data_IF_820452346615
#
_entry.id   IF_820452346615
#
_cell.length_a   1.000
_cell.length_b   1.000
_cell.length_c   1.000
_cell.angle_alpha   90.00
_cell.angle_beta   90.00
_cell.angle_gamma   90.00
#
_symmetry.space_group_name_H-M   'P 1'
#
loop_
_entity.id
_entity.type
_entity.pdbx_description
1 polymer ?
#
# COMPACT_ATOMS: atom_id res chain seq x y z
N UNK A 1 0.34 -7.11 4.98
CA UNK A 1 -1.30 -7.01 4.98
C UNK A 1 -1.48 -5.96 3.77
N UNK A 2 -2.56 -7.18 2.71
CA UNK A 2 -3.05 -6.38 1.69
C UNK A 2 -4.45 -6.48 1.20
N UNK A 3 -5.10 -6.18 0.50
CA UNK A 3 -6.87 -6.69 0.28
C UNK A 3 -6.53 -8.03 -0.26
N UNK A 4 -7.25 -8.58 0.03
CA UNK A 4 -7.21 -10.50 -0.42
C UNK A 4 -7.73 -10.09 -2.22
N UNK A 5 -6.93 -11.32 -2.93
CA UNK A 5 -7.03 -10.76 -4.57
C UNK A 5 -8.87 -11.55 -5.03
N UNK A 6 -9.41 -12.09 -4.49
CA UNK A 6 -11.25 -12.44 -4.69
C UNK A 6 -11.81 -10.95 -4.15
N UNK A 7 -10.91 -10.49 -3.32
CA UNK A 7 -11.95 -9.34 -2.62
C UNK A 7 -11.45 -7.97 -3.59
N UNK A 8 -10.89 -8.12 -4.64
CA UNK A 8 -10.24 -7.29 -5.74
C UNK A 8 -8.99 -6.28 -5.05
N UNK A 9 -8.38 -7.09 -4.70
CA UNK A 9 -6.49 -6.77 -4.36
C UNK A 9 -5.92 -6.96 -5.80
N UNK A 10 -4.15 -7.22 -5.36
CA UNK A 10 -3.77 -6.94 -6.63
C UNK A 10 -2.36 -8.59 -5.99
N UNK A 11 -2.38 -9.29 -7.19
CA UNK A 11 -1.42 -10.27 -6.62
C UNK A 11 -0.20 -9.61 -6.00
N UNK A 12 0.64 -8.52 -6.23
CA UNK A 12 1.74 -8.09 -5.56
C UNK A 12 1.71 -7.14 -3.80
N UNK A 13 0.14 -8.23 -3.82
CA UNK A 13 -0.40 -7.48 -2.59
C UNK A 13 -0.19 -8.12 -1.18
N UNK A 14 0.24 -9.80 -1.92
CA UNK A 14 0.74 -11.05 -0.87
C UNK A 14 -0.16 -12.10 -1.10
N UNK A 15 -0.47 -12.29 -2.36
CA UNK A 15 -1.21 -12.89 -2.47
C UNK A 15 -0.90 -14.73 -2.51
N UNK A 16 -1.32 -15.80 -1.81
CA UNK A 16 -2.04 -17.13 -1.23
C UNK A 16 -2.82 -17.49 -1.45
N UNK A 17 -3.39 -18.64 -2.50
CA UNK A 17 -4.77 -19.46 -2.40
C UNK A 17 -4.97 -19.58 -0.70
N UNK A 18 -6.51 -19.97 -0.92
CA UNK A 18 -7.56 -20.26 0.67
C UNK A 18 -6.28 -21.86 0.89
N UNK A 19 -5.98 -22.50 -0.13
CA UNK A 19 -5.55 -23.85 0.35
C UNK A 19 -4.38 -23.48 1.03
N UNK A 20 -3.27 -22.34 1.40
CA UNK A 20 -2.34 -22.00 1.85
C UNK A 20 -1.16 -21.73 0.57
N UNK A 21 -1.38 -22.39 -0.57
CA UNK A 21 -0.43 -22.62 -1.60
C UNK A 21 -0.05 -21.04 -2.16
N UNK A 22 1.43 -20.45 -1.67
CA UNK A 22 1.90 -19.23 -1.78
C UNK A 22 2.22 -19.09 -3.56
N UNK A 23 1.51 -18.01 -3.94
CA UNK A 23 1.77 -17.62 -5.42
C UNK A 23 2.69 -16.51 -5.66
N UNK A 24 2.56 -15.59 -5.48
CA UNK A 24 3.22 -14.01 -5.35
C UNK A 24 4.09 -14.07 -4.70
N UNK A 25 5.27 -13.79 -5.04
CA UNK A 25 6.77 -13.67 -4.11
C UNK A 25 6.85 -12.81 -3.37
N UNK A 26 5.46 -12.23 -2.99
CA UNK A 26 5.62 -11.21 -1.80
C UNK A 26 4.87 -12.18 -0.87
N UNK A 27 4.25 -13.34 -1.06
CA UNK A 27 3.76 -14.60 0.07
C UNK A 27 4.64 -15.29 0.62
N UNK A 28 5.94 -15.57 -0.23
CA UNK A 28 7.13 -16.08 -0.63
C UNK A 28 8.11 -15.41 0.52
N UNK A 29 8.49 -14.08 0.16
CA UNK A 29 9.88 -13.59 0.56
C UNK A 29 9.52 -12.79 2.12
N UNK A 30 7.79 -12.33 2.34
CA UNK A 30 7.18 -11.48 3.30
C UNK A 30 5.91 -12.62 3.83
N UNK A 31 5.86 -12.58 5.38
CA UNK A 31 4.80 -12.94 5.78
C UNK A 31 3.22 -12.38 5.38
N UNK A 32 2.03 -12.77 4.96
CA UNK A 32 0.97 -11.91 4.67
C UNK A 32 0.23 -12.58 4.82
N UNK A 33 -0.88 -11.53 5.72
CA UNK A 33 -2.10 -11.92 6.02
C UNK A 33 -3.23 -10.86 5.56
N UNK A 34 -4.61 -11.49 4.63
CA UNK A 34 -4.86 -10.74 3.97
C UNK A 34 -6.29 -9.97 4.44
N UNK A 35 -6.36 -8.81 4.74
CA UNK A 35 -8.07 -8.61 4.60
C UNK A 35 -8.88 -8.56 3.76
N UNK A 36 -10.22 -8.69 4.23
CA UNK A 36 -11.35 -8.83 2.92
C UNK A 36 -12.45 -7.60 2.86
N UNK A 37 -13.20 -7.69 2.17
CA UNK A 37 -14.56 -7.04 1.50
C UNK A 37 -15.40 -8.31 2.57
N UNK A 38 -16.35 -7.08 3.41
CA UNK A 38 -17.80 -7.76 3.85
C UNK A 38 -18.29 -8.15 2.70
N UNK A 39 -19.14 -9.81 2.87
CA UNK A 39 -19.55 -10.30 1.80
C UNK A 39 -21.09 -10.08 0.95
N UNK A 40 -21.06 -9.28 2.21
CA UNK A 40 -22.76 -8.80 2.29
C UNK A 40 -23.03 -7.26 1.46
N UNK A 41 -22.18 -6.74 2.09
CA UNK A 41 -21.84 -5.24 1.12
C UNK A 41 -20.85 -5.30 0.17
N UNK A 42 -20.06 -5.47 0.06
CA UNK A 42 -18.60 -5.55 -0.77
C UNK A 42 -17.62 -4.48 -0.61
N UNK A 43 -18.27 -4.11 0.40
CA UNK A 43 -17.43 -2.53 0.69
C UNK A 43 -16.05 -3.41 1.99
N UNK A 44 -14.90 -2.89 2.36
CA UNK A 44 -13.86 -3.06 2.89
C UNK A 44 -14.69 -3.42 4.50
N UNK A 45 -14.17 -4.52 5.06
CA UNK A 45 -14.38 -4.69 6.73
C UNK A 45 -13.19 -3.97 7.09
N UNK A 46 -13.14 -2.73 7.62
CA UNK A 46 -11.97 -2.09 8.17
C UNK A 46 -11.76 -2.13 9.63
N UNK A 47 -13.03 -2.76 10.53
CA UNK A 47 -13.08 -3.44 11.56
C UNK A 47 -12.12 -4.72 11.95
N UNK A 48 -12.32 -5.83 11.05
CA UNK A 48 -11.96 -6.57 10.69
C UNK A 48 -10.66 -7.05 10.49
N UNK A 49 -10.11 -5.58 9.48
CA UNK A 49 -9.12 -5.10 9.10
C UNK A 49 -8.22 -4.77 10.69
N UNK A 50 -9.15 -4.02 11.43
CA UNK A 50 -8.44 -3.29 13.10
C UNK A 50 -7.50 -4.66 13.49
N UNK A 51 -9.10 -5.62 13.36
CA UNK A 51 -9.07 -6.50 14.93
C UNK A 51 -7.93 -7.72 14.12
N UNK A 52 -7.96 -7.76 12.92
CA UNK A 52 -6.43 -8.42 12.28
C UNK A 52 -5.55 -7.81 12.44
N UNK A 53 -5.22 -6.64 12.61
CA UNK A 53 -3.79 -5.80 12.31
C UNK A 53 -3.50 -5.59 13.58
N UNK A 54 -4.31 -5.63 14.66
CA UNK A 54 -3.68 -5.89 16.09
C UNK A 54 -3.17 -7.05 16.82
N UNK A 55 -4.03 -8.00 16.31
CA UNK A 55 -3.57 -9.74 16.38
C UNK A 55 -1.99 -9.71 15.54
N UNK A 56 -2.30 -9.95 14.04
CA UNK A 56 -1.02 -10.39 13.06
C UNK A 56 0.15 -9.03 13.33
N UNK A 57 -0.11 -7.69 13.83
CA UNK A 57 1.32 -6.69 14.04
C UNK A 57 2.02 -6.57 12.78
N UNK A 58 1.30 -6.09 11.77
CA UNK A 58 1.88 -6.39 10.76
C UNK A 58 3.00 -4.74 10.43
N UNK A 59 4.39 -5.03 10.13
CA UNK A 59 4.85 -3.95 9.98
C UNK A 59 4.41 -2.79 8.74
N UNK A 60 3.66 -3.54 7.76
CA UNK A 60 3.16 -2.92 6.19
C UNK A 60 1.55 -3.06 6.13
N UNK A 61 1.06 -2.59 5.93
CA UNK A 61 -0.67 -2.30 5.60
C UNK A 61 -0.40 -1.50 3.95
N UNK A 62 -1.14 -2.09 3.24
CA UNK A 62 -1.29 -2.08 1.50
C UNK A 62 -3.01 -1.72 1.47
N UNK A 63 -2.87 -0.66 1.06
CA UNK A 63 -4.59 0.07 0.51
C UNK A 63 -4.18 0.16 -0.80
N UNK A 64 -5.23 0.08 -1.74
CA UNK A 64 -5.17 0.21 -3.60
C UNK A 64 -5.39 -1.28 -3.71
N UNK A 65 -6.10 -1.52 -5.28
CA UNK A 65 -6.55 -2.46 -5.24
C UNK A 65 -6.73 -2.34 -7.13
N UNK A 66 -7.09 -4.22 -7.76
CA UNK A 66 -7.58 -3.96 -8.99
C UNK A 66 -8.66 -3.78 -9.88
N UNK A 67 -9.73 -4.59 -8.63
CA UNK A 67 -10.65 -4.60 -9.14
C UNK A 67 -11.78 -4.11 -7.79
N UNK A 68 -11.58 -3.25 -6.94
CA UNK A 68 -12.51 -2.47 -5.83
C UNK A 68 -12.95 -1.55 -6.45
N UNK A 69 -14.54 -1.57 -6.82
CA UNK A 69 -15.35 -0.05 -7.70
C UNK A 69 -15.41 0.71 -6.56
N UNK A 70 -15.01 1.01 -5.13
CA UNK A 70 -15.61 1.91 -4.43
C UNK A 70 -14.21 3.19 -4.08
N UNK A 71 -14.14 4.13 -3.49
CA UNK A 71 -13.18 4.88 -3.04
C UNK A 71 -12.59 4.26 -1.64
N UNK A 72 -11.23 4.46 -1.14
CA UNK A 72 -10.96 4.16 -0.33
C UNK A 72 -10.49 5.46 0.94
N UNK A 73 -11.25 5.01 2.35
CA UNK A 73 -11.28 5.38 3.88
C UNK A 73 -9.46 5.80 4.23
N UNK A 74 -8.98 6.21 3.90
CA UNK A 74 -7.09 6.49 3.87
C UNK A 74 -7.37 7.02 5.35
N UNK A 75 -8.24 8.14 6.13
CA UNK A 75 -8.07 8.18 7.08
C UNK A 75 -8.53 6.73 8.41
N UNK A 76 -9.59 6.18 7.51
CA UNK A 76 -9.48 4.51 8.69
C UNK A 76 -8.30 3.97 8.58
N UNK A 77 -7.86 3.84 7.54
CA UNK A 77 -6.27 2.88 7.18
C UNK A 77 -5.10 3.75 7.88
N UNK A 78 -4.75 4.79 7.90
CA UNK A 78 -4.02 5.58 8.58
C UNK A 78 -4.28 4.95 10.18
N UNK A 79 -5.37 5.62 10.81
CA UNK A 79 -5.97 5.03 12.09
C UNK A 79 -5.40 3.59 12.94
N UNK A 80 -5.76 2.54 11.55
CA UNK A 80 -5.08 1.36 12.67
C UNK A 80 -3.41 1.30 12.07
N UNK A 81 -3.18 1.47 10.81
CA UNK A 81 -1.89 1.46 11.03
C UNK A 81 -1.01 2.31 11.96
N UNK A 82 -1.44 3.49 12.77
CA UNK A 82 -1.14 3.74 13.89
C UNK A 82 -1.27 3.43 14.72
N UNK A 83 -1.97 2.26 15.32
CA UNK A 83 -2.52 1.41 16.51
C UNK A 83 -1.81 0.88 16.32
N UNK A 84 -1.64 -0.47 15.45
CA UNK A 84 -0.26 -1.40 15.11
C UNK A 84 0.96 -1.10 15.07
N UNK A 85 1.34 0.16 14.42
CA UNK A 85 2.65 0.22 14.63
C UNK A 85 3.51 0.18 12.94
N UNK A 86 2.05 0.39 12.03
CA UNK A 86 2.63 -0.50 10.85
C UNK A 86 2.69 1.11 9.91
N UNK A 87 3.63 0.77 8.66
CA UNK A 87 3.77 1.59 7.37
C UNK A 87 2.24 1.62 6.69
N UNK A 88 2.12 2.52 6.39
CA UNK A 88 0.56 2.84 5.04
C UNK A 88 1.03 3.06 3.81
N UNK A 89 1.00 2.24 2.87
CA UNK A 89 1.31 2.22 1.47
C UNK A 89 0.41 2.03 0.72
N UNK A 90 -0.32 3.29 -0.42
CA UNK A 90 -1.39 3.22 -1.29
C UNK A 90 -0.60 2.40 -2.43
N UNK A 91 -1.04 1.36 -2.91
CA UNK A 91 -0.87 1.38 -4.55
C UNK A 91 -2.40 1.91 -5.36
N UNK A 92 -1.78 2.72 -5.73
CA UNK A 92 -3.21 3.86 -6.51
C UNK A 92 -2.75 3.57 -7.91
N UNK A 93 -2.53 2.28 -8.42
CA UNK A 93 -2.00 1.96 -10.12
C UNK A 93 -3.09 2.22 -10.57
N UNK A 94 -4.43 1.90 -10.54
CA UNK A 94 -5.62 1.72 -11.12
C UNK A 94 -6.65 3.05 -11.23
N UNK A 95 -6.11 4.11 -9.87
CA UNK A 95 -6.73 5.50 -10.32
C UNK A 95 -5.72 6.65 -10.06
N UNK A 96 -4.52 6.03 -10.63
CA UNK A 96 -3.40 7.77 -10.63
C UNK A 96 -3.98 8.42 -11.31
N UNK A 97 -4.27 8.52 -12.62
CA UNK A 97 -5.34 9.79 -13.40
C UNK A 97 -6.12 10.59 -12.92
N UNK A 98 -7.09 9.66 -11.61
CA UNK A 98 -7.91 10.39 -11.19
C UNK A 98 -7.28 10.63 -10.02
N UNK A 99 -6.51 10.69 -9.30
CA UNK A 99 -5.90 11.17 -8.22
C UNK A 99 -5.38 12.75 -8.92
N UNK A 100 -4.63 12.63 -10.10
CA UNK A 100 -3.84 13.30 -10.27
C UNK A 100 -4.50 14.35 -10.95
N UNK A 101 -6.06 14.00 -11.18
CA UNK A 101 -7.09 15.48 -11.83
C UNK A 101 -7.79 15.25 -11.01
N UNK A 102 -7.50 15.41 -9.24
CA UNK A 102 -8.14 15.55 -8.22
C UNK A 102 -9.84 15.01 -7.92
N UNK A 103 -9.62 13.88 -8.50
CA UNK A 103 -11.72 13.38 -9.08
C UNK A 103 -11.73 12.43 -8.21
N UNK A 104 -10.97 11.64 -7.18
CA UNK A 104 -10.40 10.56 -6.34
C UNK A 104 -9.51 11.20 -4.68
N UNK A 105 -10.13 10.51 -4.05
CA UNK A 105 -9.81 10.68 -2.30
C UNK A 105 -8.24 11.06 -2.93
N UNK A 106 -7.33 11.40 -2.00
CA UNK A 106 -5.71 11.80 -2.41
C UNK A 106 -5.31 11.12 -1.45
N UNK A 107 -4.39 10.17 -1.65
CA UNK A 107 -3.78 8.80 -0.91
C UNK A 107 -2.65 9.75 -0.11
N UNK A 108 -2.08 10.66 -0.41
CA UNK A 108 -0.68 11.48 -0.26
C UNK A 108 -1.14 12.07 0.83
N UNK A 109 -2.73 12.65 1.50
CA UNK A 109 -2.31 13.06 2.61
C UNK A 109 -1.96 11.82 4.03
N UNK A 110 -2.15 10.94 3.48
CA UNK A 110 -2.50 9.81 5.02
C UNK A 110 -1.24 8.75 4.55
N UNK A 111 -1.07 8.28 3.72
CA UNK A 111 0.17 7.55 3.06
C UNK A 111 1.42 7.56 3.57
N UNK A 112 2.37 6.58 3.91
CA UNK A 112 3.58 7.07 4.00
C UNK A 112 4.39 6.79 2.50
N UNK A 113 3.60 6.01 1.94
CA UNK A 113 4.35 5.54 0.51
C UNK A 113 3.46 5.53 -0.12
N UNK A 114 3.55 5.67 -1.46
CA UNK A 114 2.60 5.51 -2.59
C UNK A 114 3.30 5.18 -3.61
N UNK A 115 2.59 4.31 -4.31
CA UNK A 115 3.16 3.21 -5.74
C UNK A 115 2.21 3.51 -6.29
N UNK A 116 2.42 3.28 -7.42
CA UNK A 116 1.63 3.58 -9.04
C UNK A 116 2.44 2.75 -10.10
N UNK A 117 1.13 2.26 -11.11
CA UNK A 117 1.81 2.14 -12.63
C UNK A 117 1.80 3.52 -13.79
N UNK A 118 2.19 3.78 -14.70
CA UNK A 118 1.97 4.86 -15.21
C UNK A 118 1.14 4.99 -16.14
N UNK A 119 1.02 3.72 -16.97
CA UNK A 119 0.01 3.06 -18.27
C UNK A 119 -1.38 2.73 -18.10
N UNK A 120 -1.62 2.42 -16.24
CA UNK A 120 -3.46 3.02 -16.77
C UNK A 120 -4.35 4.27 -16.67
N UNK A 121 -5.10 4.23 -15.95
CA UNK A 121 -5.84 6.01 -15.66
C UNK A 121 -4.97 7.25 -15.88
N UNK A 122 -3.47 6.65 -15.74
CA UNK A 122 -2.58 7.83 -15.65
C UNK A 122 -1.98 8.38 -17.29
N UNK A 123 -2.43 6.81 -18.29
CA UNK A 123 -2.57 7.15 -19.33
C UNK A 123 -0.62 7.28 -20.20
N UNK A 124 0.11 7.06 -19.70
CA UNK A 124 1.41 7.28 -19.87
C UNK A 124 1.87 5.79 -20.58
N UNK A 125 3.70 5.38 -20.27
CA UNK A 125 4.21 4.36 -20.67
C UNK A 125 4.11 3.37 -19.71
N UNK A 126 4.36 2.07 -20.22
CA UNK A 126 4.47 0.98 -19.33
C UNK A 126 5.97 1.87 -17.97
N UNK A 127 5.65 1.84 -17.11
CA UNK A 127 6.55 1.97 -15.91
C UNK A 127 5.73 1.96 -14.82
N UNK A 128 6.72 2.06 -13.57
CA UNK A 128 6.14 2.37 -11.86
C UNK A 128 6.73 3.56 -12.17
N UNK A 129 6.19 4.49 -10.17
CA UNK A 129 6.71 5.41 -10.15
C UNK A 129 6.25 5.03 -8.30
N UNK A 130 7.68 5.40 -7.30
CA UNK A 130 7.46 5.04 -5.70
C UNK A 130 7.77 6.28 -5.82
N UNK A 131 6.38 6.96 -5.07
CA UNK A 131 6.62 8.29 -3.78
C UNK A 131 6.99 7.71 -2.73
N UNK A 132 7.42 8.33 -1.51
CA UNK A 132 7.85 8.53 -0.47
C UNK A 132 8.08 9.77 0.61
N UNK A 133 7.32 9.74 1.62
CA UNK A 133 7.73 10.72 2.25
C UNK A 133 9.05 11.42 2.64
N UNK A 134 9.45 12.58 3.04
CA UNK A 134 10.45 13.13 3.61
C UNK A 134 10.83 14.62 4.59
N UNK A 135 11.41 14.71 5.23
CA UNK A 135 11.33 15.75 6.40
C UNK A 135 11.17 14.99 7.27
N UNK A 136 10.25 16.39 8.17
CA UNK A 136 10.09 15.85 9.31
C UNK A 136 8.63 14.90 9.62
N UNK A 137 8.52 14.03 10.53
CA UNK A 137 7.59 13.12 10.74
C UNK A 137 6.57 13.98 11.57
N UNK A 138 5.06 13.95 11.36
CA UNK A 138 4.03 14.19 12.25
C UNK A 138 4.74 13.71 13.95
N UNK A 139 4.23 14.33 14.56
CA UNK A 139 4.59 14.25 16.22
C UNK A 139 3.10 13.05 16.60
N UNK A 140 4.45 11.96 17.30
CA UNK A 140 3.46 10.56 17.56
C UNK A 140 3.48 10.45 19.17
N UNK A 141 3.29 10.05 19.91
CA UNK A 141 3.38 9.93 20.99
C UNK A 141 4.18 8.63 21.25
N UNK A 142 5.48 8.90 21.95
CA UNK A 142 6.43 7.58 21.87
C UNK A 142 7.76 8.01 20.84
N UNK A 143 7.48 9.21 19.85
CA UNK A 143 8.52 9.51 18.61
C UNK A 143 9.27 10.49 19.37
N UNK A 144 10.20 10.49 19.13
CA UNK A 144 11.40 11.30 19.19
C UNK A 144 10.80 12.99 18.55
N UNK A 145 11.13 14.13 19.01
CA UNK A 145 10.88 15.11 18.57
C UNK A 145 11.25 15.98 17.48
N UNK A 146 12.32 15.26 17.26
CA UNK A 146 13.11 15.63 16.17
C UNK A 146 13.08 14.46 15.05
N UNK A 147 12.51 13.58 15.09
CA UNK A 147 12.10 12.72 14.56
C UNK A 147 11.99 12.19 12.79
N UNK A 148 12.73 12.01 11.64
CA UNK A 148 12.48 12.54 10.52
C UNK A 148 12.28 11.17 9.92
N UNK A 149 11.61 11.11 7.91
CA UNK A 149 11.35 10.33 7.19
C UNK A 149 12.87 9.85 6.67
N UNK A 150 12.92 8.54 6.76
CA UNK A 150 14.24 7.66 6.41
C UNK A 150 13.88 6.85 5.01
N UNK A 151 12.96 6.99 4.46
CA UNK A 151 12.52 6.32 3.42
C UNK A 151 13.23 6.55 2.08
N UNK A 152 13.85 7.65 1.73
CA UNK A 152 14.42 8.16 0.32
C UNK A 152 15.46 7.53 0.08
N UNK A 153 16.50 6.95 1.08
CA UNK A 153 18.03 6.32 0.54
C UNK A 153 17.67 4.44 0.73
N UNK A 154 16.50 4.64 1.56
CA UNK A 154 16.24 2.89 1.51
C UNK A 154 15.20 2.84 0.27
N UNK A 155 14.52 3.41 -0.39
CA UNK A 155 13.70 2.78 -1.36
C UNK A 155 14.41 3.09 -2.76
N UNK A 156 15.95 4.18 -3.33
CA UNK A 156 16.63 4.25 -3.83
C UNK A 156 17.66 2.85 -3.79
N UNK A 157 17.66 2.55 -2.92
CA UNK A 157 18.90 1.94 -2.83
C UNK A 157 18.12 0.56 -3.24
N UNK A 158 17.16 0.21 -2.63
CA UNK A 158 15.86 -0.93 -3.23
C UNK A 158 15.74 -1.24 -4.37
N UNK A 159 15.50 -0.23 -4.94
CA UNK A 159 15.70 0.27 -6.56
C UNK A 159 17.23 -0.27 -7.10
N UNK A 160 17.90 0.45 -7.29
CA UNK A 160 19.17 0.43 -7.42
C UNK A 160 20.31 0.71 -6.07
N UNK A 161 21.25 -0.12 -5.70
CA UNK A 161 21.16 -1.98 -6.75
C UNK A 161 20.97 -2.91 -6.26
N UNK A 162 19.95 -2.89 -5.31
CA UNK A 162 19.46 -4.25 -4.47
C UNK A 162 18.40 -4.99 -5.97
N UNK A 163 17.86 -4.20 -6.32
CA UNK A 163 17.03 -5.12 -7.28
C UNK A 163 17.51 -5.17 -8.70
N UNK A 164 17.00 -3.63 -9.24
CA UNK A 164 17.41 -3.32 -10.56
C UNK A 164 19.03 -3.07 -10.82
N UNK A 165 18.81 -3.54 -12.01
CA UNK A 165 20.37 -2.48 -12.82
C UNK A 165 20.17 -1.30 -13.34
N UNK A 166 20.46 -1.24 -15.12
CA UNK A 166 20.71 0.17 -15.42
C UNK A 166 19.32 0.39 -15.78
N UNK A 167 18.30 1.84 -15.76
CA UNK A 167 17.07 2.42 -15.60
C UNK A 167 17.14 1.86 -17.47
N UNK A 168 15.90 2.14 -17.84
CA UNK A 168 14.86 2.30 -18.82
C UNK A 168 14.72 3.73 -19.11
N UNK A 169 15.33 4.41 -20.17
CA UNK A 169 15.43 5.86 -20.26
C UNK A 169 14.81 6.50 -21.63
N UNK A 170 14.03 5.49 -22.20
CA UNK A 170 13.11 5.57 -23.42
C UNK A 170 11.56 5.43 -23.30
#
# INVERSE_FOLDING_TARGET
MGLDLPSGGHLTHGYYTSGGKKISATSIYFESLPYKVDSSTGYIDYDKLEEKAMDFRPKLIICGGSAYPRDWDYARFRSIADKCGALLLCDMAHISGLVAAQEAADPFEYCDIVTTTTHKSLRGPRAGMIFYRKGPKPAKKGQPEDAVYDFEDKINFAVFPSLQGGPHNH
#
